data_IF_524635050302
#
_entry.id   IF_524635050302
#
_cell.length_a   1.000
_cell.length_b   1.000
_cell.length_c   1.000
_cell.angle_alpha   90.00
_cell.angle_beta   90.00
_cell.angle_gamma   90.00
#
_symmetry.space_group_name_H-M   'P 1'
#
loop_
_entity.id
_entity.type
_entity.pdbx_description
1 polymer ?
#
# COMPACT_ATOMS: atom_id res chain seq x y z
N UNK A 1 -24.02 8.79 -18.27
CA UNK A 1 -24.68 7.83 -16.88
C UNK A 1 -24.05 6.33 -16.86
N UNK A 2 -23.24 5.50 -17.45
CA UNK A 2 -22.39 4.32 -17.70
C UNK A 2 -21.38 4.27 -16.69
N UNK A 3 -20.39 5.62 -16.44
CA UNK A 3 -19.09 6.08 -15.35
C UNK A 3 -19.71 6.27 -14.48
N UNK A 4 -21.06 7.14 -13.69
CA UNK A 4 -21.15 7.06 -12.30
C UNK A 4 -21.46 6.02 -11.81
N UNK A 5 -21.76 5.02 -12.31
CA UNK A 5 -21.82 3.25 -11.54
C UNK A 5 -20.68 2.84 -11.41
N UNK A 6 -19.73 2.88 -12.21
CA UNK A 6 -18.38 2.53 -11.45
C UNK A 6 -17.49 3.24 -10.72
N UNK A 7 -18.05 4.45 -10.92
CA UNK A 7 -17.32 5.01 -9.71
C UNK A 7 -17.61 4.28 -8.24
N UNK A 8 -18.82 4.08 -8.52
CA UNK A 8 -19.85 4.00 -6.84
C UNK A 8 -19.55 2.42 -6.64
N UNK A 9 -19.11 1.71 -7.53
CA UNK A 9 -18.79 0.34 -7.40
C UNK A 9 -17.83 0.11 -6.57
N UNK A 10 -16.55 0.73 -7.13
CA UNK A 10 -15.10 0.29 -6.68
C UNK A 10 -14.99 0.54 -5.34
N UNK A 11 -15.33 1.67 -5.22
CA UNK A 11 -15.46 2.34 -3.93
C UNK A 11 -16.16 1.22 -2.98
N UNK A 12 -17.54 1.16 -3.48
CA UNK A 12 -18.52 0.30 -2.07
C UNK A 12 -17.80 -0.99 -1.98
N UNK A 13 -16.99 -1.29 -2.62
CA UNK A 13 -16.22 -2.96 -2.54
C UNK A 13 -15.19 -2.49 -1.33
N UNK A 14 -14.38 -1.64 -1.86
CA UNK A 14 -13.36 -0.93 -0.62
C UNK A 14 -14.02 -0.79 0.61
N UNK A 15 -15.32 0.27 0.95
CA UNK A 15 -16.08 0.08 2.26
C UNK A 15 -16.50 -1.24 2.32
N UNK A 16 -17.12 -2.03 2.06
CA UNK A 16 -17.77 -2.75 2.41
C UNK A 16 -16.07 -4.17 2.98
N UNK A 17 -15.01 -4.05 2.26
CA UNK A 17 -13.70 -4.75 2.94
C UNK A 17 -13.38 -4.23 4.33
N UNK A 18 -13.46 -2.77 4.42
CA UNK A 18 -13.60 -2.02 5.68
C UNK A 18 -14.29 -2.45 6.77
N UNK A 19 -15.42 -2.28 6.05
CA UNK A 19 -16.49 -3.00 7.36
C UNK A 19 -16.55 -4.33 7.88
N UNK A 20 -16.59 -5.24 6.63
CA UNK A 20 -16.21 -6.68 7.49
C UNK A 20 -14.88 -6.89 8.27
N UNK A 21 -14.08 -5.94 8.08
CA UNK A 21 -12.57 -5.67 9.23
C UNK A 21 -13.03 -5.54 10.41
N UNK A 22 -13.73 -4.59 10.68
CA UNK A 22 -14.48 -3.93 11.97
C UNK A 22 -15.31 -4.88 12.34
N UNK A 23 -16.52 -5.50 11.89
CA UNK A 23 -17.15 -7.01 12.15
C UNK A 23 -16.33 -8.13 12.89
N UNK A 24 -15.30 -8.56 12.28
CA UNK A 24 -14.44 -9.08 12.80
C UNK A 24 -13.39 -8.91 13.87
N UNK A 25 -13.15 -8.04 14.13
CA UNK A 25 -12.68 -6.86 14.72
C UNK A 25 -13.58 -6.91 16.13
N UNK A 26 -14.96 -6.76 15.97
CA UNK A 26 -15.92 -6.55 17.25
C UNK A 26 -16.40 -8.16 18.05
N UNK A 27 -16.56 -9.04 16.49
CA UNK A 27 -16.50 -10.66 17.29
C UNK A 27 -15.25 -10.97 18.21
N UNK A 28 -14.30 -10.83 17.90
CA UNK A 28 -12.67 -11.06 18.67
C UNK A 28 -12.77 -10.42 19.96
N UNK A 29 -13.28 -9.11 19.77
CA UNK A 29 -12.99 -8.52 20.96
C UNK A 29 -14.47 -9.05 22.02
N UNK A 30 -15.93 -9.11 21.52
CA UNK A 30 -16.74 -9.87 22.35
C UNK A 30 -17.12 -11.08 22.44
N UNK A 31 -15.96 -11.96 22.23
CA UNK A 31 -16.37 -13.16 22.23
C UNK A 31 -15.46 -13.44 23.75
N UNK A 32 -14.54 -12.70 24.11
CA UNK A 32 -14.37 -12.51 25.66
C UNK A 32 -15.14 -12.27 26.85
N UNK A 33 -16.06 -11.77 26.81
CA UNK A 33 -17.16 -11.48 27.25
C UNK A 33 -18.20 -12.38 27.72
N UNK A 34 -18.65 -13.49 26.68
CA UNK A 34 -19.53 -14.65 26.98
C UNK A 34 -18.86 -15.58 27.78
N UNK A 35 -18.91 -16.08 28.97
CA UNK A 35 -18.62 -17.20 30.04
C UNK A 35 -19.52 -18.44 29.54
N UNK A 36 -19.39 -19.37 29.31
CA UNK A 36 -20.38 -20.69 29.02
C UNK A 36 -20.75 -21.00 29.95
N UNK A 37 -22.30 -21.22 29.56
CA UNK A 37 -23.12 -21.83 30.48
C UNK A 37 -23.02 -23.28 31.18
N UNK A 38 -22.74 -23.23 32.50
CA UNK A 38 -22.00 -24.35 33.13
C UNK A 38 -22.96 -25.54 33.43
N UNK A 39 -23.30 -25.96 32.72
CA UNK A 39 -24.22 -26.86 33.09
C UNK A 39 -24.18 -28.21 32.53
N UNK A 40 -22.81 -28.61 31.61
CA UNK A 40 -22.64 -30.29 30.89
C UNK A 40 -21.36 -30.35 32.00
N UNK A 41 -21.32 -31.51 32.09
CA UNK A 41 -20.69 -32.33 32.98
C UNK A 41 -19.16 -32.86 32.42
N UNK A 42 -19.72 -33.19 31.12
CA UNK A 42 -18.48 -33.97 30.06
C UNK A 42 -17.32 -32.69 29.54
N UNK A 43 -17.90 -31.37 29.71
CA UNK A 43 -17.27 -30.42 29.57
C UNK A 43 -16.63 -29.85 30.61
N UNK A 44 -16.10 -30.32 31.90
CA UNK A 44 -15.79 -29.61 32.70
C UNK A 44 -14.25 -30.81 32.90
N UNK A 45 -14.12 -31.78 32.22
CA UNK A 45 -12.86 -32.32 32.31
C UNK A 45 -12.12 -32.14 30.89
N UNK A 46 -12.50 -31.79 29.63
CA UNK A 46 -11.86 -30.72 28.33
C UNK A 46 -11.78 -29.37 29.02
N UNK A 47 -11.93 -28.71 30.00
CA UNK A 47 -12.40 -27.21 30.50
C UNK A 47 -10.64 -27.27 31.63
N UNK A 48 -10.28 -28.17 32.24
CA UNK A 48 -9.37 -28.40 32.75
C UNK A 48 -7.79 -28.03 32.30
N UNK A 49 -7.81 -28.40 30.59
CA UNK A 49 -6.34 -28.10 30.37
C UNK A 49 -6.50 -26.60 29.79
N UNK A 50 -7.30 -25.90 29.42
CA UNK A 50 -7.56 -24.62 28.71
C UNK A 50 -7.40 -23.72 30.11
N UNK A 51 -6.05 -23.02 29.49
CA UNK A 51 -5.86 -21.84 30.09
C UNK A 51 -6.25 -21.08 30.07
N UNK A 52 -7.28 -20.36 30.68
CA UNK A 52 -8.18 -19.00 30.58
C UNK A 52 -7.28 -17.75 29.87
N UNK A 53 -5.88 -17.71 30.48
CA UNK A 53 -4.84 -15.94 29.65
C UNK A 53 -4.58 -16.88 28.56
N UNK A 54 -4.62 -17.82 28.32
CA UNK A 54 -3.70 -18.19 26.41
C UNK A 54 -4.93 -18.26 25.69
N UNK A 55 -5.75 -18.35 25.86
CA UNK A 55 -7.06 -18.43 25.25
C UNK A 55 -6.96 -16.81 24.42
N UNK A 56 -7.18 -15.98 25.51
CA UNK A 56 -7.02 -14.21 26.33
C UNK A 56 -5.95 -13.41 25.31
N UNK A 57 -5.00 -14.41 25.71
CA UNK A 57 -3.93 -13.83 25.29
C UNK A 57 -3.64 -13.82 23.25
N UNK A 58 -4.44 -15.50 22.78
CA UNK A 58 -4.65 -15.95 21.20
C UNK A 58 -5.36 -14.88 21.26
N UNK A 59 -6.46 -14.81 21.19
CA UNK A 59 -7.74 -13.33 20.88
C UNK A 59 -7.25 -12.19 20.64
N UNK A 60 -6.35 -11.96 21.42
CA UNK A 60 -5.32 -10.28 21.45
C UNK A 60 -4.56 -10.52 19.99
N UNK A 61 -3.80 -11.56 20.05
CA UNK A 61 -3.04 -10.95 18.76
C UNK A 61 -3.91 -11.56 17.48
N UNK A 62 -5.02 -12.25 17.40
CA UNK A 62 -5.83 -12.50 16.54
C UNK A 62 -6.46 -11.12 16.41
N UNK A 63 -6.87 -10.35 17.13
CA UNK A 63 -7.15 -9.31 17.09
C UNK A 63 -6.11 -7.89 16.26
N UNK A 64 -4.42 -8.11 16.60
CA UNK A 64 -3.75 -7.78 16.39
C UNK A 64 -3.56 -7.51 14.46
N UNK A 65 -3.81 -8.77 14.71
CA UNK A 65 -3.75 -9.69 12.72
C UNK A 65 -4.65 -8.60 12.22
N UNK A 66 -6.11 -8.49 12.89
CA UNK A 66 -7.28 -8.11 11.87
C UNK A 66 -7.36 -6.25 12.25
N UNK A 67 -6.81 -5.43 13.16
CA UNK A 67 -6.76 -4.28 12.93
C UNK A 67 -5.44 -4.17 11.51
N UNK A 68 -3.92 -4.68 11.51
CA UNK A 68 -3.25 -4.65 10.59
C UNK A 68 -3.79 -5.01 9.21
N UNK A 69 -4.55 -5.84 8.61
CA UNK A 69 -5.48 -6.06 7.65
C UNK A 69 -6.69 -4.53 7.66
N UNK A 70 -7.35 -3.90 8.69
CA UNK A 70 -8.22 -3.11 8.15
C UNK A 70 -7.63 -2.00 8.32
N UNK A 71 -6.36 -1.32 8.51
CA UNK A 71 -5.33 -0.93 8.25
C UNK A 71 -4.80 -0.51 6.77
N UNK A 72 -4.48 -1.93 6.21
CA UNK A 72 -4.26 -2.27 4.38
C UNK A 72 -5.54 -1.79 3.91
N UNK A 73 -6.64 -2.29 4.20
CA UNK A 73 -7.78 -2.22 3.84
C UNK A 73 -8.09 -0.39 3.48
N UNK A 74 -8.26 0.31 4.62
CA UNK A 74 -8.47 1.72 4.60
C UNK A 74 -7.39 2.42 4.15
N UNK A 75 -5.97 1.93 3.54
CA UNK A 75 -5.27 2.76 2.89
C UNK A 75 -5.53 2.45 1.42
N UNK A 76 -5.91 1.36 1.11
CA UNK A 76 -6.36 1.01 -0.20
C UNK A 76 -7.76 1.80 -0.67
N UNK A 77 -8.60 1.75 0.30
CA UNK A 77 -9.95 2.85 0.14
C UNK A 77 -9.55 4.29 0.10
N UNK A 78 -8.40 4.76 1.09
CA UNK A 78 -7.75 6.21 0.50
C UNK A 78 -7.02 6.45 -0.92
N UNK A 79 -6.57 5.29 -1.56
CA UNK A 79 -6.03 5.14 -3.04
C UNK A 79 -7.00 5.57 -3.45
N UNK A 80 -7.74 4.56 -3.47
CA UNK A 80 -9.15 4.83 -4.07
C UNK A 80 -9.57 5.79 -4.59
N UNK A 81 -9.82 6.65 -3.08
CA UNK A 81 -10.78 8.23 -3.21
C UNK A 81 -9.97 9.08 -3.90
N UNK A 82 -8.57 8.25 -3.49
CA UNK A 82 -7.30 9.65 -4.06
C UNK A 82 -7.71 9.72 -5.81
N UNK A 83 -7.33 8.34 -6.27
CA UNK A 83 -7.36 7.70 -7.72
C UNK A 83 -8.87 8.38 -8.35
N UNK A 84 -9.90 8.26 -7.98
CA UNK A 84 -11.19 8.18 -8.31
C UNK A 84 -11.51 9.61 -8.64
N UNK A 85 -10.79 10.77 -7.88
CA UNK A 85 -11.13 12.40 -7.57
C UNK A 85 -9.91 12.83 -8.36
N UNK A 86 -8.86 12.27 -9.01
CA UNK A 86 -7.73 12.71 -9.74
C UNK A 86 -8.57 12.45 -10.67
N UNK A 87 -9.32 11.66 -11.21
CA UNK A 87 -9.89 10.70 -12.64
C UNK A 87 -11.16 12.08 -12.62
N UNK A 88 -11.84 12.42 -11.46
CA UNK A 88 -13.09 13.29 -11.47
C UNK A 88 -12.07 14.79 -12.06
N UNK A 89 -11.23 15.13 -11.72
CA UNK A 89 -10.69 16.17 -11.79
C UNK A 89 -10.87 16.26 -13.25
N UNK A 90 -10.29 15.74 -14.49
CA UNK A 90 -9.87 15.47 -15.66
C UNK A 90 -11.06 16.21 -16.42
N UNK A 91 -12.10 15.47 -15.97
CA UNK A 91 -13.35 15.87 -16.34
C UNK A 91 -13.99 16.92 -16.23
N UNK A 92 -13.66 17.45 -14.62
CA UNK A 92 -14.50 19.12 -14.38
C UNK A 92 -13.52 20.10 -15.37
N UNK A 93 -12.37 20.06 -14.90
CA UNK A 93 -11.58 20.77 -15.76
C UNK A 93 -11.99 21.33 -17.02
N UNK A 94 -11.12 22.54 -17.43
CA UNK A 94 -11.27 22.74 -18.72
C UNK A 94 -10.34 22.38 -19.52
N UNK A 95 -9.98 21.63 -20.66
CA UNK A 95 -9.16 21.28 -21.72
C UNK A 95 -8.14 21.80 -21.51
N UNK A 96 -7.19 21.55 -21.11
CA UNK A 96 -5.27 21.77 -21.13
C UNK A 96 -5.04 22.32 -22.23
N UNK A 97 -5.00 23.41 -22.50
CA UNK A 97 -4.68 24.09 -23.63
C UNK A 97 -2.91 24.18 -23.75
N UNK A 98 -2.18 24.26 -22.90
CA UNK A 98 -1.08 24.34 -22.60
C UNK A 98 -0.37 23.57 -21.44
N UNK A 99 1.29 23.18 -21.55
CA UNK A 99 2.00 22.45 -20.47
C UNK A 99 1.55 22.95 -19.07
N UNK A 100 1.53 24.35 -19.24
CA UNK A 100 1.42 25.28 -18.09
C UNK A 100 -0.08 24.95 -17.68
N UNK A 101 -0.74 24.95 -18.42
CA UNK A 101 -2.31 24.70 -17.32
C UNK A 101 -2.50 23.71 -17.13
N UNK A 102 -1.84 22.46 -17.76
CA UNK A 102 -1.39 20.86 -16.80
C UNK A 102 -0.93 21.08 -15.56
N UNK A 103 0.08 21.98 -15.59
CA UNK A 103 0.48 21.93 -14.35
C UNK A 103 -0.42 22.68 -13.22
N UNK A 104 -0.95 23.55 -13.50
CA UNK A 104 -1.83 24.78 -12.91
C UNK A 104 -2.95 23.21 -12.06
N UNK A 105 -2.87 22.77 -13.06
CA UNK A 105 -4.70 21.72 -12.83
C UNK A 105 -3.97 20.45 -11.65
N UNK A 106 -2.60 20.09 -12.06
CA UNK A 106 -2.01 19.03 -11.06
C UNK A 106 -1.65 19.54 -9.32
N UNK A 107 -1.09 21.05 -9.73
CA UNK A 107 -0.56 21.75 -8.02
C UNK A 107 -2.41 21.99 -7.52
N UNK A 108 -3.63 22.55 -8.56
CA UNK A 108 -4.79 22.70 -7.53
C UNK A 108 -5.43 21.11 -6.90
N UNK A 109 -5.02 20.12 -7.72
CA UNK A 109 -5.56 19.14 -7.54
C UNK A 109 -4.92 18.67 -5.83
N UNK A 110 -3.22 18.45 -5.99
CA UNK A 110 -2.62 18.67 -5.35
C UNK A 110 -2.89 19.31 -3.55
N UNK A 111 -3.15 20.43 -3.87
CA UNK A 111 -3.12 21.30 -2.30
C UNK A 111 -5.09 20.91 -1.77
N UNK A 112 -5.67 21.19 -2.83
CA UNK A 112 -7.39 20.48 -2.55
C UNK A 112 -7.01 18.96 -1.59
N UNK A 113 -6.25 17.79 -2.31
CA UNK A 113 -6.36 16.89 -1.15
C UNK A 113 -5.26 16.85 -0.05
N UNK A 114 -4.38 18.15 -0.18
CA UNK A 114 -3.88 18.25 0.92
C UNK A 114 -3.99 18.83 2.05
N UNK A 115 -5.14 19.95 1.40
CA UNK A 115 -6.10 20.58 2.44
C UNK A 115 -7.15 19.70 3.26
N UNK A 116 -7.97 18.39 2.68
CA UNK A 116 -9.19 17.98 3.06
C UNK A 116 -8.11 16.63 4.34
N UNK A 117 -6.55 16.24 3.95
CA UNK A 117 -6.01 15.23 4.50
C UNK A 117 -5.37 15.92 5.58
N UNK A 118 -5.38 17.21 5.68
CA UNK A 118 -4.65 18.02 6.30
C UNK A 118 -2.62 17.68 6.60
N UNK A 119 -2.47 17.93 5.46
CA UNK A 119 -0.79 17.33 5.10
C UNK A 119 -0.06 18.30 4.23
N UNK A 120 0.78 17.84 4.42
CA UNK A 120 1.98 18.74 3.17
C UNK A 120 1.50 18.39 1.64
N UNK A 121 1.75 19.42 0.87
CA UNK A 121 1.57 19.00 -0.52
C UNK A 121 2.39 18.21 -1.33
N UNK A 122 3.18 18.23 -0.45
CA UNK A 122 4.62 16.63 -0.89
C UNK A 122 4.41 15.67 -0.86
N UNK A 123 3.45 15.25 0.27
CA UNK A 123 2.73 14.40 1.52
C UNK A 123 1.54 14.03 0.42
N UNK A 124 0.48 14.72 -0.18
CA UNK A 124 -0.12 14.86 -0.71
C UNK A 124 0.08 14.48 -2.32
N UNK A 125 1.14 15.13 -2.97
CA UNK A 125 1.37 14.94 -4.22
C UNK A 125 1.83 13.00 -4.46
N UNK A 126 2.77 12.80 -3.95
CA UNK A 126 3.29 11.55 -3.32
C UNK A 126 2.30 10.46 -3.30
N UNK A 127 1.39 10.76 -2.56
CA UNK A 127 -0.04 9.83 -2.23
C UNK A 127 -0.98 9.94 -3.69
N UNK A 128 -0.92 10.95 -4.59
CA UNK A 128 -1.26 10.82 -5.87
C UNK A 128 -0.84 10.05 -6.64
N UNK A 129 0.71 10.46 -6.81
CA UNK A 129 1.49 9.54 -7.49
C UNK A 129 1.36 8.00 -7.39
N UNK A 130 1.46 7.68 -6.25
CA UNK A 130 1.67 6.28 -5.75
C UNK A 130 -0.24 5.67 -6.23
N UNK A 131 -1.10 6.42 -5.79
CA UNK A 131 -2.65 6.03 -6.11
C UNK A 131 -2.28 6.05 -7.81
N UNK A 132 -2.02 6.76 -8.69
CA UNK A 132 -1.82 6.59 -9.88
C UNK A 132 -1.54 5.20 -10.34
N UNK A 133 0.20 5.02 -9.56
CA UNK A 133 0.92 3.95 -10.16
C UNK A 133 0.14 2.59 -9.88
N UNK A 134 -0.53 2.58 -8.23
CA UNK A 134 -1.49 0.89 -7.97
C UNK A 134 -2.34 0.68 -9.26
N UNK A 135 -3.21 1.80 -9.47
CA UNK A 135 -4.39 1.77 -10.35
C UNK A 135 -3.94 1.83 -11.89
N UNK A 136 -3.12 1.82 -12.02
CA UNK A 136 -2.83 1.42 -13.70
C UNK A 136 -1.99 0.98 -13.50
N UNK A 137 -0.55 0.57 -13.31
CA UNK A 137 0.51 -0.10 -13.68
C UNK A 137 0.67 -1.60 -12.19
N UNK A 138 0.04 -1.49 -11.38
CA UNK A 138 0.53 -2.75 -10.61
C UNK A 138 -1.17 -3.31 -10.05
N UNK A 139 -1.91 -3.68 -10.87
CA UNK A 139 -2.82 -4.93 -10.29
C UNK A 139 -2.82 -5.85 -9.28
N UNK A 140 -1.54 -6.40 -9.71
CA UNK A 140 -1.62 -7.28 -8.45
C UNK A 140 -1.22 -6.63 -6.88
N UNK A 141 -0.34 -6.12 -6.94
CA UNK A 141 -0.16 -5.33 -5.81
C UNK A 141 -1.29 -4.31 -5.20
N UNK A 142 -2.26 -4.06 -5.79
CA UNK A 142 -3.45 -3.22 -5.64
C UNK A 142 -4.61 -4.33 -5.18
N UNK A 143 -4.79 -5.47 -5.60
CA UNK A 143 -5.34 -6.58 -4.95
C UNK A 143 -4.90 -6.38 -3.79
N UNK A 144 -3.77 -7.06 -3.67
CA UNK A 144 -3.26 -7.72 -2.06
C UNK A 144 -3.74 -6.73 -1.48
N UNK A 145 -3.56 -5.25 -2.02
CA UNK A 145 -3.64 -4.42 -0.50
C UNK A 145 -5.06 -4.10 -0.68
N UNK A 146 -5.91 -4.47 -1.03
CA UNK A 146 -7.09 -4.63 -0.96
C UNK A 146 -7.98 -5.59 -0.26
N UNK A 147 -7.47 -6.78 -0.11
CA UNK A 147 -7.48 -7.74 0.29
C UNK A 147 -6.98 -7.78 1.64
N UNK A 148 -6.08 -6.96 1.85
CA UNK A 148 -5.36 -6.89 3.33
C UNK A 148 -4.04 -7.97 3.42
N UNK A 149 -3.90 -8.44 2.27
CA UNK A 149 -2.53 -9.52 2.37
C UNK A 149 -1.55 -8.53 2.32
N UNK A 150 -1.38 -7.60 2.06
CA UNK A 150 -0.04 -6.83 2.46
C UNK A 150 -0.31 -5.20 3.01
N UNK A 151 0.70 -4.83 3.99
CA UNK A 151 0.62 -3.54 4.35
C UNK A 151 0.46 -2.21 3.52
N UNK A 152 -0.03 -0.96 3.77
CA UNK A 152 0.86 -0.26 2.92
C UNK A 152 2.28 0.15 2.50
N UNK A 153 2.91 0.02 3.40
CA UNK A 153 4.18 -0.15 3.47
C UNK A 153 5.24 -0.91 2.51
N UNK A 154 4.56 -2.19 2.48
CA UNK A 154 4.79 -3.27 1.17
C UNK A 154 4.48 -2.88 -0.32
N UNK A 155 2.89 -2.17 -0.62
CA UNK A 155 2.89 -1.49 -1.80
C UNK A 155 3.24 -0.31 -2.20
N UNK A 156 4.05 0.47 -1.27
CA UNK A 156 4.96 1.36 -1.43
C UNK A 156 6.45 1.16 -1.95
N UNK A 157 6.87 -0.20 -1.26
CA UNK A 157 7.99 -0.95 -1.92
C UNK A 157 8.20 -1.33 -3.12
N UNK A 158 6.70 -2.06 -3.77
CA UNK A 158 6.58 -2.40 -4.84
C UNK A 158 6.13 -1.20 -5.89
N UNK A 159 5.37 -0.26 -5.31
CA UNK A 159 5.26 0.84 -6.53
C UNK A 159 6.91 1.32 -6.65
N UNK A 160 8.04 1.59 -5.66
CA UNK A 160 9.39 1.95 -5.47
C UNK A 160 10.51 1.55 -6.49
N UNK A 161 10.15 0.33 -6.50
CA UNK A 161 10.76 -0.62 -6.93
C UNK A 161 10.43 -1.25 -8.83
N UNK A 162 9.11 -0.79 -8.81
CA UNK A 162 8.91 -0.88 -10.58
C UNK A 162 8.91 0.43 -10.97
N UNK A 163 9.41 1.52 -10.13
CA UNK A 163 9.58 2.65 -10.82
C UNK A 163 10.41 2.66 -11.70
N UNK A 164 10.60 3.79 -13.09
CA UNK A 164 11.52 3.15 -13.92
C UNK A 164 11.31 2.10 -14.71
N UNK A 165 11.02 0.95 -14.23
CA UNK A 165 10.31 -0.14 -15.15
C UNK A 165 9.56 0.19 -16.29
N UNK A 166 9.64 -0.88 -17.30
CA UNK A 166 8.44 -0.79 -18.52
C UNK A 166 7.24 -1.64 -17.85
N UNK A 167 6.32 -1.91 -18.39
CA UNK A 167 5.32 -2.49 -17.91
C UNK A 167 5.37 -4.05 -18.39
N UNK A 168 6.01 -4.72 -18.83
CA UNK A 168 6.35 -6.42 -18.54
C UNK A 168 7.55 -6.17 -17.48
N UNK A 169 8.28 -5.36 -17.38
CA UNK A 169 9.13 -5.42 -15.83
C UNK A 169 7.96 -5.62 -14.76
N UNK A 170 7.59 -4.11 -14.96
CA UNK A 170 7.09 -4.40 -13.43
C UNK A 170 5.54 -5.28 -13.35
N UNK A 171 5.26 -5.90 -14.31
CA UNK A 171 4.44 -7.08 -14.55
C UNK A 171 4.76 -8.65 -13.99
N UNK A 172 6.13 -8.19 -14.24
CA UNK A 172 7.24 -9.38 -14.00
C UNK A 172 7.43 -9.86 -12.73
N UNK A 173 7.56 -8.24 -12.29
CA UNK A 173 8.35 -8.08 -10.53
C UNK A 173 6.78 -8.32 -10.10
N UNK A 174 5.77 -7.52 -9.92
CA UNK A 174 4.68 -7.90 -8.94
C UNK A 174 4.24 -9.49 -8.99
N UNK A 175 4.64 -10.56 -10.29
CA UNK A 175 4.31 -11.57 -10.67
C UNK A 175 5.04 -12.71 -9.56
N UNK A 176 6.21 -12.14 -9.46
CA UNK A 176 7.35 -12.86 -9.02
C UNK A 176 7.06 -12.73 -7.33
N UNK A 177 6.77 -11.77 -6.68
CA UNK A 177 6.15 -11.59 -5.13
C UNK A 177 5.11 -12.25 -4.92
N UNK A 178 3.56 -11.59 -5.59
CA UNK A 178 2.36 -11.62 -5.82
C UNK A 178 1.67 -12.64 -6.21
N UNK A 179 2.26 -13.43 -7.50
CA UNK A 179 1.30 -14.48 -7.79
C UNK A 179 1.60 -15.58 -7.50
N UNK A 180 1.04 -16.51 -6.53
CA UNK A 180 0.96 -17.76 -6.24
C UNK A 180 1.49 -18.46 -7.00
N UNK A 181 0.73 -18.66 -8.77
CA UNK A 181 0.54 -19.48 -9.76
C UNK A 181 1.83 -18.95 -10.45
N UNK A 182 2.70 -17.96 -9.89
CA UNK A 182 4.22 -17.78 -11.19
C UNK A 182 5.01 -18.64 -11.07
N UNK A 183 5.27 -19.01 -12.23
CA UNK A 183 6.66 -20.25 -12.40
C UNK A 183 7.94 -19.70 -12.07
N UNK A 184 8.52 -19.87 -10.40
CA UNK A 184 9.98 -19.59 -10.01
C UNK A 184 9.09 -18.22 -9.15
N UNK A 185 7.94 -18.43 -8.42
CA UNK A 185 7.52 -17.35 -7.38
C UNK A 185 8.28 -17.41 -6.11
N UNK A 186 8.38 -16.28 -5.92
CA UNK A 186 9.27 -15.90 -4.44
C UNK A 186 8.75 -16.76 -3.12
N UNK A 187 10.16 -17.93 -3.50
CA UNK A 187 10.31 -19.07 -2.21
C UNK A 187 10.47 -18.64 -1.02
N UNK A 188 9.35 -19.24 -0.05
CA UNK A 188 9.38 -19.27 1.81
C UNK A 188 8.46 -18.32 1.61
N UNK A 189 8.46 -17.66 2.34
CA UNK A 189 7.53 -16.80 3.27
C UNK A 189 6.81 -15.54 2.28
N UNK A 190 5.46 -15.73 2.37
CA UNK A 190 4.29 -14.68 1.61
C UNK A 190 4.86 -13.39 1.81
N UNK A 191 4.37 -12.16 1.04
CA UNK A 191 5.15 -10.68 0.92
C UNK A 191 4.50 -10.28 1.83
N UNK A 192 3.30 -10.25 2.69
CA UNK A 192 2.90 -9.89 3.51
C UNK A 192 3.45 -10.31 4.73
N UNK A 193 3.55 -11.66 5.07
CA UNK A 193 4.32 -11.73 6.10
C UNK A 193 5.87 -11.51 6.46
N UNK A 194 6.39 -10.83 5.36
CA UNK A 194 7.98 -10.51 5.68
C UNK A 194 7.58 -9.02 6.21
N UNK A 195 8.50 -9.23 6.98
CA UNK A 195 9.13 -7.60 7.79
C UNK A 195 9.45 -6.30 6.46
N UNK A 196 8.77 -5.29 6.03
CA UNK A 196 8.92 -4.34 4.97
C UNK A 196 10.56 -4.29 4.67
N UNK A 197 11.36 -4.44 6.04
CA UNK A 197 13.21 -3.77 4.71
C UNK A 197 13.19 -5.41 4.77
N UNK A 198 12.93 -6.31 4.75
CA UNK A 198 13.15 -7.42 4.61
C UNK A 198 12.56 -8.09 2.79
N UNK A 199 11.16 -7.56 2.96
CA UNK A 199 10.88 -7.57 1.77
C UNK A 199 11.14 -6.92 0.72
N UNK A 200 11.69 -5.16 0.93
CA UNK A 200 12.42 -4.23 0.46
C UNK A 200 13.73 -4.92 -0.33
N UNK A 201 14.64 -5.61 0.48
CA UNK A 201 16.04 -6.27 -0.24
C UNK A 201 15.55 -7.37 -0.61
N UNK A 202 14.27 -8.29 -0.62
CA UNK A 202 14.57 -9.01 -1.69
C UNK A 202 14.08 -8.45 -3.00
N UNK A 203 13.26 -7.52 -3.09
CA UNK A 203 12.17 -6.99 -3.84
C UNK A 203 13.36 -6.35 -4.81
N UNK A 204 14.06 -5.95 -4.26
CA UNK A 204 15.52 -4.78 -4.87
C UNK A 204 16.30 -5.54 -5.56
N UNK A 205 16.78 -6.60 -4.71
CA UNK A 205 17.61 -7.77 -5.42
C UNK A 205 17.09 -8.20 -6.24
N UNK A 206 15.80 -8.97 -6.29
CA UNK A 206 15.32 -9.59 -7.66
C UNK A 206 15.15 -8.42 -9.08
N UNK A 207 14.93 -7.24 -8.82
CA UNK A 207 14.82 -6.15 -9.61
C UNK A 207 16.28 -6.08 -10.15
N UNK A 208 17.26 -5.69 -9.26
CA UNK A 208 18.87 -5.46 -10.38
C UNK A 208 18.81 -7.18 -10.44
N UNK A 209 18.51 -8.40 -10.54
CA UNK A 209 18.98 -9.58 -11.24
C UNK A 209 18.16 -9.44 -12.29
N UNK A 210 16.91 -9.04 -12.95
CA UNK A 210 16.30 -8.85 -14.05
C UNK A 210 16.06 -7.76 -14.55
N UNK A 211 17.20 -6.54 -14.02
CA UNK A 211 16.96 -5.45 -14.79
C UNK A 211 17.49 -5.52 -16.49
N UNK A 212 17.19 -4.73 -17.40
CA UNK A 212 17.31 -4.98 -18.90
C UNK A 212 18.87 -4.73 -18.97
N UNK A 213 19.03 -2.93 -18.28
CA UNK A 213 20.32 -3.17 -18.60
C UNK A 213 21.21 -3.38 -17.24
N UNK A 214 22.31 -3.61 -17.59
CA UNK A 214 23.32 -4.19 -16.49
C UNK A 214 23.69 -2.96 -15.36
N UNK A 215 24.36 -3.74 -14.50
CA UNK A 215 24.42 -3.25 -13.14
C UNK A 215 25.67 -1.66 -13.80
N UNK A 216 26.42 -2.25 -14.71
CA UNK A 216 27.40 -1.55 -14.99
C UNK A 216 27.17 -0.23 -16.12
N UNK A 217 26.31 -0.52 -17.50
CA UNK A 217 25.47 0.49 -17.60
C UNK A 217 24.86 1.85 -17.01
N UNK A 218 24.24 1.19 -15.93
CA UNK A 218 23.28 2.05 -14.87
C UNK A 218 23.89 2.68 -13.84
N UNK A 219 24.94 2.40 -13.35
CA UNK A 219 26.46 2.65 -12.93
C UNK A 219 26.84 4.05 -13.49
N UNK A 220 27.32 3.85 -15.00
CA UNK A 220 27.83 5.20 -15.80
C UNK A 220 27.38 5.61 -15.79
N UNK A 221 25.61 5.99 -16.18
CA UNK A 221 24.66 7.13 -15.84
C UNK A 221 24.50 7.25 -14.71
N UNK A 222 24.13 6.61 -13.37
CA UNK A 222 24.85 7.26 -12.59
C UNK A 222 25.81 8.15 -11.83
N UNK A 223 27.10 7.61 -12.28
CA UNK A 223 28.11 8.73 -12.09
C UNK A 223 28.01 9.51 -12.77
N UNK A 224 27.85 10.22 -14.17
CA UNK A 224 26.88 10.76 -14.71
C UNK A 224 26.31 11.96 -13.97
N UNK A 225 24.99 11.30 -13.52
CA UNK A 225 24.24 12.05 -12.66
C UNK A 225 24.62 12.66 -11.04
N UNK A 226 26.14 12.18 -10.68
CA UNK A 226 26.51 12.64 -9.68
C UNK A 226 26.30 13.93 -9.06
N UNK A 227 25.85 14.35 -7.87
CA UNK A 227 25.47 15.70 -7.35
C UNK A 227 25.73 16.02 -6.35
N UNK A 228 25.68 17.62 -5.80
CA UNK A 228 25.69 17.63 -3.85
C UNK A 228 24.28 19.06 -4.47
N UNK A 229 23.03 18.96 -4.02
CA UNK A 229 22.21 19.98 -3.95
C UNK A 229 22.45 20.23 -2.74
N UNK A 230 22.29 21.87 -2.26
CA UNK A 230 21.84 22.57 -0.86
C UNK A 230 20.72 23.31 -1.14
N UNK A 231 19.77 22.94 -0.22
CA UNK A 231 18.37 23.40 -0.11
C UNK A 231 18.27 23.91 1.74
N UNK A 232 18.14 25.71 0.97
CA UNK A 232 18.27 26.88 2.62
C UNK A 232 16.97 26.36 3.52
N UNK A 233 16.98 26.05 4.44
CA UNK A 233 16.08 25.39 5.47
C UNK A 233 15.52 26.52 6.71
N UNK A 234 14.96 26.66 7.31
CA UNK A 234 14.62 27.87 8.81
C UNK A 234 15.74 27.92 9.62
N UNK A 235 15.63 29.08 10.48
CA UNK A 235 16.58 29.82 10.99
C UNK A 235 17.96 29.29 10.51
N UNK A 236 18.16 29.68 9.71
CA UNK A 236 19.50 30.20 8.78
C UNK A 236 20.23 28.52 8.69
N UNK A 237 19.56 27.72 8.81
CA UNK A 237 20.36 25.90 8.29
C UNK A 237 20.14 25.99 6.81
N UNK A 238 20.52 24.53 6.59
CA UNK A 238 20.39 24.49 5.50
C UNK A 238 20.54 23.17 5.30
N UNK A 239 19.90 21.71 4.25
CA UNK A 239 20.09 20.48 4.04
C UNK A 239 21.39 20.70 3.18
N UNK A 240 21.97 19.19 3.03
CA UNK A 240 23.27 19.55 2.12
C UNK A 240 22.73 17.74 1.63
N UNK A 241 22.64 17.36 0.54
CA UNK A 241 22.13 16.16 -0.04
C UNK A 241 22.91 15.76 -1.25
N UNK A 242 23.76 14.48 -0.91
CA UNK A 242 24.88 14.40 -2.06
C UNK A 242 24.35 13.06 -2.63
N UNK A 243 24.43 12.60 -4.14
CA UNK A 243 24.25 11.73 -4.82
C UNK A 243 25.66 10.90 -5.32
N UNK A 244 25.61 10.47 -4.89
CA UNK A 244 27.58 9.54 -5.13
C UNK A 244 27.49 7.96 -5.64
N UNK A 245 28.46 7.39 -6.18
CA UNK A 245 27.98 6.31 -6.68
C UNK A 245 28.18 5.01 -5.61
#
# INVERSE_FOLDING_TARGET
MKSRVAWSGDSGVAVEAVAASVAVLAALLGSGAGGPDRSDPAAADAQRDADPLRDLAEGLLDGLAEVARLEARTAALKVQLAADYARAGRFLAPPAGSVRDRAVQEMALVAEVACVLTVSERTAGALLSEARALTTALPLTWAALRAGTISWQHARILIEETSGLDSAGAASLEGHFLDPAAPGAARGCAAGELVPSRFRAKTRTWRERHHPESIEARHTVSVADRRVEFVPDRDGMAWLSARLP
#
